data_IF_618216201039
#
_entry.id   IF_618216201039
#
_cell.length_a   1.000
_cell.length_b   1.000
_cell.length_c   1.000
_cell.angle_alpha   90.00
_cell.angle_beta   90.00
_cell.angle_gamma   90.00
#
_symmetry.space_group_name_H-M   'P 1'
#
loop_
_entity.id
_entity.type
_entity.pdbx_description
1 polymer ?
#
# COMPACT_ATOMS: atom_id res chain seq x y z
N UNK A 1 -0.12 9.66 7.35
CA UNK A 1 0.13 8.59 5.68
C UNK A 1 1.72 8.71 5.86
N UNK A 2 2.54 7.75 5.84
CA UNK A 2 3.81 7.24 5.55
C UNK A 2 3.97 6.14 4.64
N UNK A 3 4.87 6.77 3.29
CA UNK A 3 5.78 5.49 2.64
C UNK A 3 7.19 5.56 2.76
N UNK A 4 7.87 4.51 3.07
CA UNK A 4 9.10 4.06 2.87
C UNK A 4 9.16 2.23 2.16
N UNK A 5 10.23 2.43 1.33
CA UNK A 5 11.28 1.26 0.61
C UNK A 5 12.09 0.55 1.77
N UNK A 6 12.66 1.51 2.57
CA UNK A 6 13.84 0.74 3.52
C UNK A 6 13.05 -0.51 4.29
N UNK A 7 13.57 -1.23 4.40
CA UNK A 7 13.26 -2.52 5.09
C UNK A 7 13.18 -2.23 7.04
N UNK A 8 14.33 -1.02 7.71
CA UNK A 8 14.42 -0.98 8.68
C UNK A 8 13.44 -0.21 9.30
N UNK A 9 13.09 1.10 8.13
CA UNK A 9 12.37 1.87 8.05
C UNK A 9 10.67 1.45 8.70
N UNK A 10 10.68 0.12 7.82
CA UNK A 10 9.17 -0.22 7.47
C UNK A 10 8.92 -0.99 8.49
N UNK A 11 9.89 -1.85 9.05
CA UNK A 11 9.99 -2.65 10.48
C UNK A 11 9.30 -1.42 12.03
N UNK A 12 10.34 -0.63 11.75
CA UNK A 12 10.23 0.48 12.73
C UNK A 12 9.17 1.39 12.92
N UNK A 13 8.38 1.70 11.49
CA UNK A 13 6.78 2.04 11.33
C UNK A 13 5.64 1.23 12.08
N UNK A 14 5.80 -0.05 11.18
CA UNK A 14 4.85 -1.10 12.16
C UNK A 14 5.06 -1.03 13.69
N UNK A 15 5.99 -1.01 14.43
CA UNK A 15 5.86 -1.44 15.44
C UNK A 15 5.66 -0.15 16.24
N UNK A 16 5.26 0.90 15.83
CA UNK A 16 4.05 1.90 16.36
C UNK A 16 2.88 2.03 15.74
N UNK A 17 2.46 1.04 15.26
CA UNK A 17 1.08 0.91 14.56
C UNK A 17 0.28 0.15 15.68
N UNK A 18 -0.79 0.80 15.77
CA UNK A 18 -2.41 0.27 16.33
C UNK A 18 -3.08 -0.46 15.63
N UNK A 19 -4.01 -0.88 16.78
CA UNK A 19 -5.37 -1.71 15.50
C UNK A 19 -6.62 -0.32 14.79
N UNK A 20 -6.30 0.97 15.43
CA UNK A 20 -6.79 1.86 14.42
C UNK A 20 -5.95 2.51 13.13
N UNK A 21 -4.70 1.35 13.05
CA UNK A 21 -4.45 1.94 11.37
C UNK A 21 -4.35 0.81 10.96
N UNK A 22 -3.93 1.57 9.49
CA UNK A 22 -3.97 0.31 7.98
C UNK A 22 -3.03 0.85 7.02
N UNK A 23 -2.64 -0.83 7.01
CA UNK A 23 -1.17 -0.71 6.38
C UNK A 23 -1.73 -1.64 4.52
N UNK A 24 -0.95 -0.75 4.15
CA UNK A 24 -1.23 -0.90 2.37
C UNK A 24 0.22 -1.73 2.22
N UNK A 25 0.45 -3.05 1.91
CA UNK A 25 1.37 -3.75 1.28
C UNK A 25 1.33 -3.55 0.23
N UNK A 26 3.06 -3.71 -1.37
CA UNK A 26 2.80 -4.22 -2.21
C UNK A 26 3.67 -4.58 -2.68
N UNK A 27 3.03 -6.01 -2.78
CA UNK A 27 4.23 -7.54 -2.99
C UNK A 27 3.41 -8.61 -3.85
N UNK A 28 4.07 -8.22 -4.99
CA UNK A 28 4.31 -9.36 -6.57
C UNK A 28 4.08 -10.40 -6.15
N UNK A 29 5.44 -10.89 -5.46
CA UNK A 29 5.57 -12.15 -5.15
C UNK A 29 4.64 -12.87 -3.81
N UNK A 30 3.89 -11.66 -2.80
CA UNK A 30 3.81 -11.78 -1.46
C UNK A 30 4.69 -12.93 -0.57
N UNK A 31 5.48 -12.96 -1.04
CA UNK A 31 6.58 -13.85 -0.57
C UNK A 31 8.05 -13.79 0.17
N UNK A 32 8.13 -12.44 -0.21
CA UNK A 32 9.71 -11.71 0.08
C UNK A 32 9.84 -11.83 1.80
N UNK A 33 11.41 -12.06 1.94
CA UNK A 33 11.30 -12.19 3.78
C UNK A 33 11.35 -10.95 4.18
N UNK A 34 11.61 -9.72 3.78
CA UNK A 34 11.32 -8.07 4.22
C UNK A 34 9.99 -8.10 4.90
N UNK A 35 9.19 -8.53 3.53
CA UNK A 35 7.86 -8.43 3.66
C UNK A 35 7.10 -8.94 4.69
N UNK A 36 7.62 -10.16 4.57
CA UNK A 36 6.97 -11.22 5.67
C UNK A 36 7.16 -10.89 7.38
N UNK A 37 8.86 -10.21 7.49
CA UNK A 37 9.30 -9.96 8.64
C UNK A 37 8.29 -8.90 9.26
N UNK A 38 8.16 -7.69 8.26
CA UNK A 38 7.37 -6.39 8.61
C UNK A 38 5.80 -6.98 9.02
N UNK A 39 5.31 -7.57 8.10
CA UNK A 39 3.87 -8.53 8.25
C UNK A 39 3.67 -8.55 9.17
N UNK A 40 4.34 -9.55 10.05
CA UNK A 40 4.30 -10.19 11.14
C UNK A 40 4.30 -8.99 12.45
N UNK A 41 5.16 -8.25 12.21
CA UNK A 41 5.16 -7.10 13.22
C UNK A 41 3.69 -6.47 13.02
N UNK A 42 3.24 -5.84 11.89
CA UNK A 42 2.01 -5.53 12.08
C UNK A 42 0.63 -6.33 12.66
N UNK A 43 0.70 -7.49 12.35
CA UNK A 43 0.17 -8.86 12.72
C UNK A 43 -0.33 -8.41 14.36
N UNK A 44 1.05 -7.87 15.01
CA UNK A 44 0.69 -8.55 16.41
C UNK A 44 0.38 -7.09 17.24
N UNK A 45 0.58 -5.78 16.24
CA UNK A 45 -0.29 -4.56 16.92
C UNK A 45 -1.97 -4.75 16.31
N UNK A 46 -2.35 -5.89 15.82
CA UNK A 46 -3.63 -5.73 15.49
C UNK A 46 -4.24 -4.65 14.46
N UNK A 47 -2.96 -4.02 13.70
CA UNK A 47 -3.30 -3.13 12.34
C UNK A 47 -4.15 -3.90 11.52
N UNK A 48 -4.99 -3.47 11.07
CA UNK A 48 -5.28 -4.02 9.47
C UNK A 48 -4.41 -3.89 8.06
N UNK A 49 -4.50 -5.06 7.67
CA UNK A 49 -3.25 -5.46 6.79
C UNK A 49 -4.07 -5.59 5.01
N UNK A 50 -3.92 -4.22 4.19
CA UNK A 50 -3.95 -4.69 2.78
C UNK A 50 -3.58 -4.92 2.14
N UNK A 51 -3.22 -6.28 0.99
CA UNK A 51 -2.26 -6.50 0.21
C UNK A 51 -2.33 -6.67 -1.08
N UNK A 52 -1.66 -6.06 -1.76
CA UNK A 52 -1.50 -5.98 -3.42
C UNK A 52 -0.72 -7.10 -3.99
N UNK A 53 -1.01 -8.00 -4.61
CA UNK A 53 -0.32 -9.09 -4.41
C UNK A 53 -0.40 -9.96 -6.09
N UNK A 54 0.31 -10.66 -7.04
CA UNK A 54 -0.10 -11.21 -7.80
C UNK A 54 -0.81 -12.70 -7.94
N UNK A 55 -0.17 -13.10 -6.60
CA UNK A 55 -0.67 -14.52 -6.07
C UNK A 55 -1.51 -14.74 -5.13
N UNK A 56 -2.86 -14.89 -5.11
CA UNK A 56 -3.54 -15.36 -4.16
C UNK A 56 -3.19 -16.27 -3.13
N UNK A 57 -2.82 -17.07 -3.35
CA UNK A 57 -2.05 -18.41 -2.42
C UNK A 57 -0.92 -17.80 -1.64
N UNK A 58 -0.34 -16.76 -1.90
CA UNK A 58 1.48 -16.46 -0.89
C UNK A 58 0.85 -16.41 0.72
N UNK A 59 2.33 -16.76 1.33
CA UNK A 59 2.25 -16.43 2.48
C UNK A 59 1.98 -15.09 3.16
N UNK A 60 2.26 -13.91 2.44
CA UNK A 60 1.62 -12.77 2.65
C UNK A 60 -0.12 -12.81 3.22
N UNK A 61 -0.52 -13.36 1.45
CA UNK A 61 -2.02 -12.82 1.00
C UNK A 61 -2.68 -13.90 2.40
N UNK A 62 -2.34 -15.14 2.92
CA UNK A 62 -2.57 -15.84 3.78
C UNK A 62 -2.84 -15.31 5.62
N UNK A 63 -1.70 -14.23 5.44
CA UNK A 63 -2.15 -13.12 6.79
C UNK A 63 -2.34 -11.55 6.56
N UNK A 64 -2.67 -11.34 5.42
CA UNK A 64 -3.36 -10.00 5.16
C UNK A 64 -5.23 -10.35 5.35
N UNK A 65 -5.27 -9.23 5.83
CA UNK A 65 -6.93 -9.06 6.18
C UNK A 65 -7.61 -9.08 4.78
N UNK A 66 -7.41 -8.12 3.83
CA UNK A 66 -7.49 -7.95 2.23
C UNK A 66 -6.91 -8.14 1.21
N UNK A 67 -7.18 -8.99 0.20
CA UNK A 67 -5.88 -8.98 -0.57
C UNK A 67 -6.51 -8.75 -1.89
N UNK A 68 -6.02 -7.79 -2.60
CA UNK A 68 -6.28 -6.99 -3.98
C UNK A 68 -5.44 -7.74 -4.83
N UNK A 69 -5.94 -8.54 -5.96
CA UNK A 69 -4.95 -9.19 -7.19
C UNK A 69 -4.98 -8.17 -8.24
N UNK A 70 -3.53 -8.28 -8.50
CA UNK A 70 -3.06 -7.55 -9.54
C UNK A 70 -2.18 -8.19 -11.08
N UNK A 71 -2.24 -7.79 -12.03
CA UNK A 71 -0.71 -8.36 -12.94
C UNK A 71 -2.09 -9.45 -13.78
N UNK A 72 -1.11 -9.49 -15.07
CA UNK A 72 -1.22 -10.49 -16.19
C UNK A 72 -0.69 -11.92 -15.73
N UNK A 73 -0.98 -12.78 -16.29
CA UNK A 73 -0.34 -14.31 -16.70
C UNK A 73 0.61 -13.44 -17.29
N UNK A 74 2.24 -13.61 -16.64
CA UNK A 74 3.29 -13.30 -16.85
C UNK A 74 4.19 -14.54 -16.44
N UNK A 75 5.44 -14.62 -17.31
CA UNK A 75 6.31 -15.80 -17.41
C UNK A 75 7.25 -15.91 -16.05
N UNK A 76 7.54 -16.28 -14.95
CA UNK A 76 8.35 -16.17 -14.52
C UNK A 76 10.04 -15.17 -14.62
N UNK A 77 10.00 -15.21 -15.50
CA UNK A 77 11.28 -14.20 -16.15
C UNK A 77 10.79 -12.53 -16.47
N UNK A 78 9.67 -12.77 -16.58
CA UNK A 78 9.04 -11.27 -16.42
C UNK A 78 8.77 -10.25 -15.08
N UNK A 79 9.09 -10.83 -13.75
CA UNK A 79 8.82 -10.62 -13.02
C UNK A 79 9.30 -9.29 -12.96
N UNK A 80 8.73 -8.58 -12.85
CA UNK A 80 8.90 -6.99 -12.40
C UNK A 80 8.84 -5.95 -13.57
N UNK A 81 8.15 -6.36 -14.51
CA UNK A 81 8.23 -5.76 -15.66
C UNK A 81 7.18 -4.84 -15.66
N UNK A 82 7.15 -3.92 -16.84
CA UNK A 82 6.26 -2.65 -16.88
C UNK A 82 4.63 -2.43 -16.84
N UNK A 83 4.56 -3.70 -17.06
CA UNK A 83 3.03 -3.93 -17.32
C UNK A 83 2.13 -4.51 -15.40
N UNK A 84 3.23 -4.96 -15.09
CA UNK A 84 2.59 -5.06 -13.09
C UNK A 84 3.18 -3.34 -12.79
N UNK A 85 4.06 -2.97 -12.86
CA UNK A 85 3.89 -1.56 -12.30
C UNK A 85 2.90 -0.91 -12.41
N UNK A 86 2.25 -0.41 -14.01
CA UNK A 86 1.21 -0.30 -14.28
C UNK A 86 0.02 -0.98 -13.27
N UNK A 87 -0.19 -1.98 -13.18
CA UNK A 87 -1.49 -2.15 -12.67
C UNK A 87 -1.68 -2.28 -11.07
N UNK A 88 -0.24 -2.27 -10.75
CA UNK A 88 0.13 -1.49 -9.17
C UNK A 88 -0.44 -0.26 -9.00
N UNK A 89 0.16 0.32 -9.79
CA UNK A 89 0.06 1.72 -9.88
C UNK A 89 -1.88 2.02 -10.11
N UNK A 90 -2.31 1.48 -10.94
CA UNK A 90 -3.68 1.55 -11.19
C UNK A 90 -4.60 1.25 -10.31
N UNK A 91 -4.13 -0.14 -9.61
CA UNK A 91 -5.34 -0.34 -8.18
C UNK A 91 -5.00 0.38 -7.30
N UNK A 92 -3.93 1.45 -7.00
CA UNK A 92 -3.12 2.16 -5.65
C UNK A 92 -4.63 3.27 -6.45
N UNK A 93 -4.35 3.91 -7.93
CA UNK A 93 -5.23 5.08 -8.16
C UNK A 93 -6.58 5.12 -7.35
N UNK A 94 -7.20 3.58 -8.16
CA UNK A 94 -8.75 3.26 -7.71
C UNK A 94 -9.03 3.52 -6.48
N UNK A 95 -8.30 3.07 -5.50
CA UNK A 95 -8.46 2.63 -3.80
C UNK A 95 -8.40 4.48 -3.44
N UNK A 96 -7.37 4.85 -4.02
CA UNK A 96 -7.17 6.83 -3.69
C UNK A 96 -8.66 6.95 -3.65
N UNK A 97 -8.79 7.34 -5.04
CA UNK A 97 -10.11 7.58 -5.91
C UNK A 97 -11.39 7.52 -4.98
N UNK A 98 -11.52 5.94 -4.77
CA UNK A 98 -12.61 5.33 -3.95
C UNK A 98 -12.78 6.33 -2.55
N UNK A 99 -11.47 6.68 -2.22
CA UNK A 99 -11.06 7.13 -0.92
C UNK A 99 -11.75 8.41 -0.99
N UNK A 100 -11.57 9.01 -1.82
CA UNK A 100 -11.53 10.96 -1.56
C UNK A 100 -13.12 10.55 -1.99
N UNK A 101 -13.91 10.13 -2.85
CA UNK A 101 -15.07 9.88 -3.54
C UNK A 101 -16.18 9.42 -2.31
N UNK A 102 -15.61 8.99 -0.94
CA UNK A 102 -16.45 8.33 0.45
C UNK A 102 -16.48 9.76 1.48
N UNK A 103 -15.41 10.62 1.20
CA UNK A 103 -16.09 11.89 2.00
C UNK A 103 -15.21 12.52 1.16
N UNK A 104 -16.18 13.68 0.46
CA UNK A 104 -16.03 14.74 -0.85
C UNK A 104 -15.91 16.03 0.05
N UNK A 105 -16.03 16.38 1.16
CA UNK A 105 -16.07 17.29 1.79
C UNK A 105 -15.00 17.89 2.34
N UNK A 106 -14.28 16.71 3.20
CA UNK A 106 -13.24 16.33 3.36
C UNK A 106 -12.06 16.22 2.96
N UNK A 107 -11.96 15.83 1.50
CA UNK A 107 -11.10 15.62 0.33
C UNK A 107 -11.00 16.78 0.12
N UNK A 108 -12.03 18.12 -0.39
CA UNK A 108 -12.05 18.94 -0.92
C UNK A 108 -11.15 20.04 0.02
N UNK A 109 -11.44 20.40 1.02
CA UNK A 109 -10.91 20.98 2.51
C UNK A 109 -9.54 20.96 2.27
N UNK A 110 -9.38 19.28 2.15
CA UNK A 110 -7.64 18.98 2.40
C UNK A 110 -7.05 19.51 1.20
N UNK A 111 -7.55 19.28 -0.31
CA UNK A 111 -7.25 19.73 -1.56
C UNK A 111 -7.07 21.40 -1.49
N UNK A 112 -7.98 22.23 -0.96
CA UNK A 112 -7.59 23.70 -1.02
C UNK A 112 -6.85 24.05 -0.18
N UNK A 113 -6.25 23.01 1.63
CA UNK A 113 -5.37 23.14 2.35
C UNK A 113 -4.03 23.30 1.79
N UNK A 114 -3.63 22.15 1.13
CA UNK A 114 -2.32 21.52 0.45
C UNK A 114 -2.14 23.04 -0.82
N UNK A 115 -3.64 23.43 -1.88
CA UNK A 115 -2.85 24.27 -2.63
C UNK A 115 -2.42 25.01 -2.57
N UNK A 116 -3.21 25.89 -1.39
CA UNK A 116 -2.49 27.09 -0.84
C UNK A 116 -1.58 27.25 0.19
N UNK A 117 -0.98 26.16 0.33
CA UNK A 117 0.59 25.83 0.76
C UNK A 117 1.36 25.88 -0.29
N UNK A 118 1.14 25.14 -1.56
CA UNK A 118 2.11 25.09 -2.44
C UNK A 118 1.77 26.65 -3.56
N UNK A 119 0.70 27.36 -3.12
CA UNK A 119 1.21 28.55 -3.82
C UNK A 119 1.71 29.88 -3.45
N UNK A 120 2.12 29.80 -2.39
CA UNK A 120 3.42 30.51 -1.86
C UNK A 120 4.86 30.23 -2.68
N UNK A 121 5.16 29.02 -2.91
CA UNK A 121 5.90 28.65 -3.58
C UNK A 121 6.25 29.53 -5.03
N UNK A 122 4.96 29.64 -5.21
CA UNK A 122 4.94 29.62 -7.15
C UNK A 122 5.37 31.23 -7.13
N UNK A 123 6.24 32.22 -6.71
CA UNK A 123 6.27 33.82 -6.62
C UNK A 123 8.07 33.38 -6.84
#
# INVERSE_FOLDING_TARGET
FRATGDSHMQIMAASLMTPQDVVLFVSYSGATRDMMETLRVVKETGAKVILITHYEDSPGAKLADIVLLCGAQESPLDSGSIPIKVAVLYVGEVLLLRYMLDDPEHTNEAQDRTSEAVAIKLI
#
